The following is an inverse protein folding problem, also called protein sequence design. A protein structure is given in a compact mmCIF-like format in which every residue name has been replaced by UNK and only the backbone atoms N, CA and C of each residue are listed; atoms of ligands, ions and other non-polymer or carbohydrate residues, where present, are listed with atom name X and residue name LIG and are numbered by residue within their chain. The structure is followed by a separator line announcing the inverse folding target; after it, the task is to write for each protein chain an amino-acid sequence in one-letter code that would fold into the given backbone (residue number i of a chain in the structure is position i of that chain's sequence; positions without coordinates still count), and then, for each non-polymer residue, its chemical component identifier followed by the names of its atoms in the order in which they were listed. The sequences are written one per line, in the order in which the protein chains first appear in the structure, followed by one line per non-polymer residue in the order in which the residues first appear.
data_IF_815039701843
#
_entry.id   IF_815039701843
#
_cell.length_a   1.000
_cell.length_b   1.000
_cell.length_c   1.000
_cell.angle_alpha   90.00
_cell.angle_beta   90.00
_cell.angle_gamma   90.00
#
_symmetry.space_group_name_H-M   'P 1'
#
loop_
_entity.id
_entity.type
_entity.pdbx_description
1 polymer ?
#
# COMPACT_ATOMS: atom_id res chain seq x y z
N UNK A 1 -6.17 35.51 -5.33
CA UNK A 1 -4.70 34.87 -5.24
C UNK A 1 -5.00 33.45 -6.31
N UNK A 2 -4.90 33.56 -7.27
CA UNK A 2 -5.51 32.28 -7.96
C UNK A 2 -4.19 31.42 -8.23
N UNK A 3 -4.35 30.27 -7.35
CA UNK A 3 -3.28 29.41 -7.11
C UNK A 3 -4.22 28.00 -7.99
N UNK A 4 -3.45 27.38 -8.78
CA UNK A 4 -4.19 26.27 -9.24
C UNK A 4 -3.38 25.17 -8.91
N UNK A 5 -3.59 23.90 -8.45
CA UNK A 5 -2.71 22.89 -8.98
C UNK A 5 -3.16 22.36 -9.78
N UNK A 6 -1.67 21.21 -10.41
CA UNK A 6 -1.90 20.72 -11.25
C UNK A 6 -1.02 18.85 -10.83
N UNK A 7 -1.40 18.11 -10.64
CA UNK A 7 -0.74 16.90 -10.70
C UNK A 7 -0.25 16.37 -12.06
N UNK A 8 1.42 16.52 -12.16
CA UNK A 8 2.30 16.07 -13.25
C UNK A 8 2.03 14.53 -13.18
N UNK A 9 1.29 13.60 -12.46
CA UNK A 9 1.56 12.44 -12.34
C UNK A 9 2.83 11.87 -11.97
N UNK A 10 3.52 10.68 -12.65
CA UNK A 10 4.73 10.05 -12.30
C UNK A 10 5.89 10.86 -13.06
N UNK A 11 6.78 11.11 -12.68
CA UNK A 11 7.78 11.27 -13.61
C UNK A 11 9.11 10.23 -13.61
N UNK A 12 9.34 10.28 -14.82
CA UNK A 12 10.05 9.06 -14.74
C UNK A 12 11.72 9.23 -14.77
N UNK A 13 12.56 8.41 -13.91
CA UNK A 13 13.52 8.45 -12.61
C UNK A 13 13.68 9.56 -12.09
N UNK A 14 12.48 9.64 -11.39
CA UNK A 14 12.47 11.08 -9.91
C UNK A 14 12.66 9.55 -8.90
N UNK A 15 13.71 9.97 -7.73
CA UNK A 15 13.34 9.60 -6.41
C UNK A 15 12.12 8.88 -6.32
N UNK A 16 11.80 7.32 -6.05
CA UNK A 16 10.69 6.88 -5.14
C UNK A 16 9.64 6.73 -6.17
N UNK A 17 9.88 7.41 -7.99
CA UNK A 17 8.60 7.93 -8.60
C UNK A 17 7.35 7.31 -8.90
N UNK A 18 7.62 5.62 -9.12
CA UNK A 18 6.37 4.73 -8.76
C UNK A 18 5.67 4.86 -7.61
N UNK A 19 6.82 4.89 -6.24
CA UNK A 19 5.87 5.19 -5.05
C UNK A 19 4.84 6.29 -4.46
N UNK A 20 5.43 7.24 -5.17
CA UNK A 20 4.66 8.48 -5.05
C UNK A 20 3.00 8.17 -5.57
N UNK A 21 2.75 7.48 -6.21
CA UNK A 21 1.55 7.08 -6.85
C UNK A 21 0.50 6.33 -6.54
N UNK A 22 1.34 5.06 -6.43
CA UNK A 22 0.93 3.99 -6.19
C UNK A 22 1.35 2.63 -4.68
N UNK A 23 1.84 3.77 -3.70
CA UNK A 23 2.05 3.06 -2.62
C UNK A 23 3.04 1.28 -2.78
N UNK A 24 3.47 1.06 -1.58
CA UNK A 24 4.48 -0.29 -1.57
C UNK A 24 4.31 -1.12 -0.40
N UNK A 25 4.17 -2.77 -0.75
CA UNK A 25 3.72 -3.65 0.10
C UNK A 25 5.42 -4.29 0.57
N UNK A 26 6.26 -3.16 0.52
CA UNK A 26 7.77 -3.89 1.27
C UNK A 26 7.36 -4.00 2.86
N UNK A 27 6.62 -3.03 3.31
CA UNK A 27 6.32 -3.21 4.90
C UNK A 27 4.64 -3.46 4.90
N UNK A 28 4.73 -3.80 6.51
CA UNK A 28 2.96 -4.21 6.47
C UNK A 28 2.39 -2.87 7.11
N UNK A 29 1.49 -2.70 7.40
CA UNK A 29 0.38 -1.28 7.25
C UNK A 29 1.14 -1.20 8.88
N UNK A 30 1.38 0.29 8.71
CA UNK A 30 1.89 0.86 10.10
C UNK A 30 3.48 0.21 10.60
N UNK A 31 4.37 0.31 9.70
CA UNK A 31 5.55 -0.45 9.86
C UNK A 31 6.42 0.52 10.81
N UNK A 32 6.99 0.52 11.83
CA UNK A 32 7.58 1.48 12.55
C UNK A 32 8.73 2.16 11.22
N UNK A 33 9.46 1.82 10.29
CA UNK A 33 9.86 1.96 9.37
C UNK A 33 9.66 3.16 8.55
N UNK A 34 8.03 3.31 8.79
CA UNK A 34 7.35 4.84 8.14
C UNK A 34 8.05 5.11 7.11
N UNK A 35 8.52 4.41 6.02
CA UNK A 35 9.03 4.85 4.57
C UNK A 35 7.27 5.43 3.65
N UNK A 36 8.14 6.24 2.57
CA UNK A 36 7.16 7.29 2.62
C UNK A 36 5.95 6.74 1.58
N UNK A 37 6.21 5.36 0.92
CA UNK A 37 5.44 4.17 0.68
C UNK A 37 4.56 3.16 1.01
N UNK A 38 4.69 3.17 2.44
CA UNK A 38 4.01 2.32 3.25
C UNK A 38 3.04 2.52 3.20
N UNK A 39 2.09 1.68 3.28
CA UNK A 39 0.62 1.60 3.47
C UNK A 39 0.45 1.68 5.40
N UNK A 40 -0.28 3.03 5.57
CA UNK A 40 -0.65 3.42 7.38
C UNK A 40 -1.60 4.04 7.04
N UNK A 41 -2.37 3.88 8.38
CA UNK A 41 -3.63 4.15 8.47
C UNK A 41 -3.08 5.25 10.25
N UNK A 42 -2.26 5.07 10.31
CA UNK A 42 -1.79 5.70 11.94
C UNK A 42 -2.48 5.31 13.31
N UNK A 43 -3.81 4.47 12.75
CA UNK A 43 -5.04 4.03 14.19
C UNK A 43 -4.07 2.67 14.29
N UNK A 44 -3.77 2.18 15.69
CA UNK A 44 -3.65 1.00 16.18
C UNK A 44 -4.32 0.30 15.49
N UNK A 45 -3.64 -1.38 15.24
CA UNK A 45 -4.19 -2.45 14.63
C UNK A 45 -4.06 -2.62 13.17
N UNK A 46 -3.94 -1.52 12.28
CA UNK A 46 -3.78 -2.11 11.30
C UNK A 46 -4.41 -0.99 10.12
N UNK A 47 -5.37 -1.37 8.90
CA UNK A 47 -6.09 -0.66 7.85
C UNK A 47 -7.06 -0.97 7.51
N UNK A 48 -7.50 -0.34 6.60
CA UNK A 48 -8.76 -0.89 5.79
C UNK A 48 -7.83 -1.04 4.30
N UNK A 49 -8.06 -1.99 3.35
CA UNK A 49 -7.88 -2.22 2.00
C UNK A 49 -9.22 -2.02 0.97
N UNK A 50 -9.24 -1.85 -0.13
CA UNK A 50 -9.86 -2.11 -0.83
C UNK A 50 -9.02 -2.98 -1.96
N UNK A 51 -9.96 -4.36 -2.32
CA UNK A 51 -9.27 -5.94 -3.03
C UNK A 51 -9.74 -4.98 -4.51
N UNK A 52 -9.12 -5.68 -5.55
CA UNK A 52 -9.36 -5.56 -6.76
C UNK A 52 -10.88 -5.84 -7.50
N UNK A 53 -11.76 -6.93 -6.77
CA UNK A 53 -12.96 -7.10 -6.63
C UNK A 53 -13.71 -6.18 -6.21
N UNK A 54 -13.20 -5.46 -5.60
CA UNK A 54 -14.15 -3.96 -4.87
C UNK A 54 -14.71 -4.26 -3.10
N UNK A 55 -14.18 -5.09 -2.69
CA UNK A 55 -14.47 -5.95 -1.23
C UNK A 55 -13.43 -5.20 -0.63
N UNK A 56 -13.80 -4.78 0.45
CA UNK A 56 -13.18 -4.17 1.76
C UNK A 56 -12.97 -4.81 2.63
N UNK A 57 -11.13 -4.86 3.17
CA UNK A 57 -11.38 -5.96 4.38
C UNK A 57 -10.14 -5.32 5.17
N UNK A 58 -10.22 -5.45 6.39
CA UNK A 58 -9.07 -5.27 7.06
C UNK A 58 -7.97 -5.85 7.58
N UNK A 59 -6.98 -5.19 7.50
CA UNK A 59 -5.38 -6.01 7.42
C UNK A 59 -4.86 -5.80 8.72
N UNK A 60 -4.45 -6.34 9.28
CA UNK A 60 -3.75 -5.87 11.00
C UNK A 60 -2.45 -5.52 10.46
N UNK A 61 -1.83 -4.49 11.11
CA UNK A 61 -0.34 -4.25 11.12
C UNK A 61 0.83 -5.63 11.59
N UNK A 62 -0.20 -6.44 12.43
CA UNK A 62 0.40 -7.75 13.03
C UNK A 62 0.09 -8.92 11.44
N UNK A 63 -0.08 -8.60 10.88
CA UNK A 63 -0.17 -9.74 9.26
C UNK A 63 1.10 -10.51 9.37
N UNK A 64 1.00 -11.57 9.11
CA UNK A 64 2.44 -11.83 8.03
C UNK A 64 2.74 -11.50 6.89
N UNK A 65 4.23 -10.67 7.01
CA UNK A 65 4.50 -10.27 5.57
C UNK A 65 4.58 -10.88 4.34
N UNK A 66 5.00 -12.31 4.23
CA UNK A 66 4.79 -12.35 3.07
C UNK A 66 3.22 -13.03 2.71
N UNK A 67 2.24 -12.77 3.19
CA UNK A 67 0.74 -12.84 3.25
C UNK A 67 0.60 -11.81 2.82
N UNK A 68 0.86 -10.71 3.31
CA UNK A 68 0.64 -9.63 2.44
C UNK A 68 1.18 -9.11 1.36
N UNK A 69 2.29 -9.60 0.76
CA UNK A 69 2.96 -9.13 -0.37
C UNK A 69 2.25 -10.10 -1.17
N UNK A 70 1.58 -11.21 -0.90
CA UNK A 70 1.04 -12.10 -1.84
C UNK A 70 -0.51 -11.54 -2.24
N UNK A 71 -0.93 -10.88 -1.23
CA UNK A 71 -2.04 -10.00 -1.49
C UNK A 71 -1.71 -8.96 -2.27
N UNK A 72 -0.86 -8.52 -2.46
CA UNK A 72 0.08 -7.41 -3.47
C UNK A 72 0.16 -7.49 -4.90
N UNK A 73 0.06 -9.13 -5.33
CA UNK A 73 0.63 -9.67 -6.30
C UNK A 73 -0.14 -9.89 -7.60
N UNK A 74 0.23 -9.58 -9.07
CA UNK A 74 -1.02 -9.55 -9.94
C UNK A 74 -0.99 -10.91 -10.60
N UNK A 75 0.23 -11.70 -10.19
CA UNK A 75 0.74 -13.16 -10.64
C UNK A 75 -0.51 -14.14 -10.83
N UNK A 76 -1.11 -13.85 -9.42
CA UNK A 76 -2.75 -14.86 -9.16
C UNK A 76 -2.18 -16.31 -8.83
N UNK A 77 -1.07 -16.58 -8.08
CA UNK A 77 -1.18 -18.05 -7.93
C UNK A 77 -0.30 -18.09 -6.46
N UNK A 78 -0.56 -17.15 -5.67
CA UNK A 78 0.01 -17.16 -4.13
C UNK A 78 -1.40 -17.64 -3.37
N UNK A 79 -0.84 -18.35 -2.43
CA UNK A 79 -1.65 -19.68 -1.84
C UNK A 79 -2.21 -18.16 -0.60
N UNK A 80 -2.94 -17.40 -0.74
CA UNK A 80 -3.83 -16.75 0.05
C UNK A 80 -4.58 -17.17 1.15
N UNK A 81 -4.40 -17.01 2.42
CA UNK A 81 -5.48 -17.80 3.16
C UNK A 81 -6.14 -17.21 3.75
N UNK A 82 -7.05 -16.92 4.98
CA UNK A 82 -7.77 -16.02 5.19
C UNK A 82 -6.92 -15.01 6.13
N UNK A 83 -6.88 -13.79 6.49
CA UNK A 83 -5.89 -13.09 6.43
C UNK A 83 -7.04 -11.72 7.71
#
# INVERSE_FOLDING_TARGET
LGWYSTWPGMVAEGEEAFQRILGSADHVPNDPAAHLDDFSSMHEGGSQFVLGDGSCRFISENIDKGLYQSLATIQGGEVVGEF
#
